data_IF_253226876869
#
_entry.id   IF_253226876869
#
_cell.length_a   1.000
_cell.length_b   1.000
_cell.length_c   1.000
_cell.angle_alpha   90.00
_cell.angle_beta   90.00
_cell.angle_gamma   90.00
#
_symmetry.space_group_name_H-M   'P 1'
#
loop_
_entity.id
_entity.type
_entity.pdbx_description
1 polymer ?
#
# COMPACT_ATOMS: atom_id res chain seq x y z
N UNK A 1 -0.08 -26.10 24.96
CA UNK A 1 0.78 -25.89 24.48
C UNK A 1 0.91 -24.96 23.07
N UNK A 2 2.01 -24.34 22.49
CA UNK A 2 1.99 -22.98 21.79
C UNK A 2 1.53 -22.95 20.46
N UNK A 3 0.49 -22.24 20.38
CA UNK A 3 0.01 -22.78 18.94
C UNK A 3 -0.26 -20.98 18.04
N UNK A 4 0.07 -21.25 16.50
CA UNK A 4 -0.82 -19.87 15.88
C UNK A 4 -1.73 -20.81 15.21
N UNK A 5 -3.16 -19.83 15.38
CA UNK A 5 -4.09 -19.97 14.83
C UNK A 5 -4.27 -18.58 13.78
N UNK A 6 -4.42 -19.30 12.12
CA UNK A 6 -4.68 -18.21 10.94
C UNK A 6 -6.24 -18.59 10.48
N UNK A 7 -6.79 -17.23 10.34
CA UNK A 7 -8.45 -16.97 9.41
C UNK A 7 -8.10 -15.44 8.43
N UNK A 8 -8.52 -16.47 7.36
CA UNK A 8 -9.04 -15.54 6.18
C UNK A 8 -9.65 -15.43 5.66
N UNK A 9 -10.71 -14.71 4.74
CA UNK A 9 -12.02 -14.32 3.50
C UNK A 9 -12.87 -14.81 4.31
N UNK A 10 -13.52 -14.01 5.38
CA UNK A 10 -14.09 -14.27 6.30
C UNK A 10 -15.41 -12.65 6.41
N UNK A 11 -15.25 -11.65 5.41
CA UNK A 11 -15.59 -10.27 5.32
C UNK A 11 -16.22 -10.50 3.60
N UNK A 12 -17.09 -9.57 3.43
CA UNK A 12 -17.94 -9.39 2.21
C UNK A 12 -18.29 -7.78 2.22
N UNK A 13 -18.43 -7.32 0.85
CA UNK A 13 -18.83 -5.71 0.83
C UNK A 13 -19.79 -4.94 1.33
N UNK A 14 -20.65 -5.93 2.17
CA UNK A 14 -22.22 -5.81 2.52
C UNK A 14 -21.75 -5.76 4.43
N UNK A 15 -20.94 -6.00 4.50
CA UNK A 15 -20.60 -6.55 6.10
C UNK A 15 -19.44 -7.53 6.65
N UNK A 16 -19.58 -7.47 7.94
CA UNK A 16 -17.88 -8.17 8.49
C UNK A 16 -16.82 -8.23 8.18
N UNK A 17 -15.99 -8.21 9.13
CA UNK A 17 -14.64 -8.06 8.89
C UNK A 17 -13.85 -8.93 9.27
N UNK A 18 -12.75 -9.95 9.15
CA UNK A 18 -11.77 -10.91 9.22
C UNK A 18 -10.71 -10.53 10.53
N UNK A 19 -10.73 -8.85 10.69
CA UNK A 19 -10.14 -8.62 11.84
C UNK A 19 -10.93 -8.14 13.19
N UNK A 20 -12.44 -7.57 12.80
CA UNK A 20 -13.71 -8.35 13.99
C UNK A 20 -13.50 -9.85 13.93
N UNK A 21 -13.98 -10.43 13.51
CA UNK A 21 -13.98 -11.78 13.62
C UNK A 21 -12.22 -12.35 14.81
N UNK A 22 -11.40 -11.97 14.02
CA UNK A 22 -10.16 -12.51 15.13
C UNK A 22 -10.38 -11.77 16.66
N UNK A 23 -10.84 -9.80 16.30
CA UNK A 23 -10.84 -9.57 17.89
C UNK A 23 -11.61 -10.50 18.72
N UNK A 24 -12.96 -10.78 18.44
CA UNK A 24 -14.17 -11.84 18.98
C UNK A 24 -13.27 -13.19 19.45
N UNK A 25 -12.95 -13.83 18.14
CA UNK A 25 -12.09 -14.87 18.88
C UNK A 25 -11.30 -14.58 19.78
N UNK A 26 -10.34 -13.77 19.69
CA UNK A 26 -9.40 -13.55 21.05
C UNK A 26 -9.92 -13.29 22.29
N UNK A 27 -11.37 -12.53 21.93
CA UNK A 27 -11.86 -12.96 23.43
C UNK A 27 -12.41 -14.19 24.26
N UNK A 28 -13.09 -14.92 23.12
CA UNK A 28 -13.29 -16.23 23.27
C UNK A 28 -12.65 -17.02 24.10
N UNK A 29 -10.95 -17.31 23.24
CA UNK A 29 -10.36 -18.17 23.63
C UNK A 29 -9.61 -17.91 24.99
N UNK A 30 -9.63 -16.34 25.69
CA UNK A 30 -9.00 -15.61 26.71
C UNK A 30 -10.57 -16.07 27.54
N UNK A 31 -11.69 -16.09 27.68
CA UNK A 31 -12.63 -16.41 28.56
C UNK A 31 -12.91 -17.79 28.48
N UNK A 32 -11.92 -19.16 27.63
CA UNK A 32 -11.54 -20.08 28.11
C UNK A 32 -10.49 -20.41 28.82
N UNK A 33 -9.75 -19.12 29.23
CA UNK A 33 -8.54 -19.16 30.17
C UNK A 33 -7.29 -19.63 29.12
N UNK A 34 -7.65 -19.96 28.02
CA UNK A 34 -6.09 -19.41 27.45
C UNK A 34 -5.64 -18.31 27.04
N UNK A 35 -4.48 -18.65 26.85
CA UNK A 35 -3.36 -17.05 27.22
C UNK A 35 -2.82 -16.56 25.37
N UNK A 36 -3.68 -15.47 25.16
CA UNK A 36 -3.40 -14.77 23.57
C UNK A 36 -2.47 -13.79 23.46
N UNK A 37 -1.29 -14.48 23.65
CA UNK A 37 0.09 -13.02 23.45
C UNK A 37 0.26 -12.62 22.72
N UNK A 38 -0.31 -12.28 21.31
CA UNK A 38 0.10 -11.87 20.02
C UNK A 38 -0.95 -12.16 19.12
N UNK A 39 -1.39 -10.91 18.50
CA UNK A 39 -2.70 -10.76 17.17
C UNK A 39 -1.92 -9.79 16.19
N UNK A 40 -1.79 -11.05 14.76
CA UNK A 40 -0.93 -9.88 13.45
C UNK A 40 -2.31 -9.69 12.87
N UNK A 41 -2.02 -8.51 12.55
CA UNK A 41 -2.94 -8.58 10.85
C UNK A 41 -1.67 -8.34 10.00
N UNK A 42 -2.04 -9.04 8.84
CA UNK A 42 -1.18 -9.84 7.79
C UNK A 42 -1.69 -9.28 6.63
N UNK A 43 -1.56 -8.11 5.57
CA UNK A 43 -1.44 -7.67 4.11
C UNK A 43 -0.90 -8.70 3.38
N UNK A 44 -1.49 -8.93 2.25
CA UNK A 44 -0.73 -9.93 1.35
C UNK A 44 -1.04 -9.19 0.34
N UNK A 45 -0.91 -9.74 -1.26
CA UNK A 45 -0.19 -8.94 -2.51
C UNK A 45 -1.49 -8.48 -2.48
N UNK A 46 -1.17 -7.03 -2.47
CA UNK A 46 -2.17 -5.76 -3.09
C UNK A 46 -2.84 -6.18 -4.30
N UNK A 47 -2.53 -6.65 -5.09
CA UNK A 47 -2.82 -6.93 -6.57
C UNK A 47 -3.84 -7.92 -7.15
N UNK A 48 -3.91 -8.75 -5.69
CA UNK A 48 -5.03 -9.89 -6.23
C UNK A 48 -5.97 -9.64 -6.76
N UNK A 49 -6.97 -9.93 -7.56
CA UNK A 49 -8.45 -9.85 -8.31
C UNK A 49 -9.14 -10.44 -6.95
N UNK A 50 -8.96 -11.32 -6.70
CA UNK A 50 -10.12 -11.82 -5.72
C UNK A 50 -10.27 -11.83 -4.38
N UNK A 51 -10.00 -10.66 -4.01
CA UNK A 51 -9.71 -9.62 -2.90
C UNK A 51 -11.04 -8.96 -2.17
N UNK A 52 -11.28 -9.04 -0.67
CA UNK A 52 -12.68 -8.43 -0.28
C UNK A 52 -11.11 -7.18 0.39
N UNK A 53 -11.89 -5.87 -0.01
CA UNK A 53 -11.04 -4.74 0.15
C UNK A 53 -10.40 -4.97 1.49
N UNK A 54 -8.46 -5.13 0.56
CA UNK A 54 -7.18 -4.57 1.34
C UNK A 54 -6.52 -6.13 1.79
N UNK A 55 -6.96 -6.70 1.21
CA UNK A 55 -6.44 -8.54 1.69
C UNK A 55 -5.37 -8.66 2.63
N UNK A 56 -6.16 -9.03 3.90
CA UNK A 56 -5.58 -8.90 5.10
C UNK A 56 -5.99 -10.43 5.88
N UNK A 57 -5.15 -11.43 6.16
CA UNK A 57 -5.63 -12.18 7.08
C UNK A 57 -5.18 -11.84 8.49
N UNK A 58 -5.72 -12.78 9.71
CA UNK A 58 -5.34 -12.36 11.03
C UNK A 58 -4.52 -13.74 11.44
N UNK A 59 -3.37 -13.53 12.29
CA UNK A 59 -3.19 -14.73 13.16
C UNK A 59 -2.61 -14.35 14.33
N UNK A 60 -3.77 -15.17 15.85
CA UNK A 60 -3.26 -14.98 17.16
C UNK A 60 -2.23 -16.33 17.50
N UNK A 61 -1.19 -15.71 18.32
CA UNK A 61 -0.46 -16.66 19.25
C UNK A 61 -0.90 -17.06 20.53
N UNK A 62 -1.65 -18.47 20.75
CA UNK A 62 -1.89 -18.65 21.60
C UNK A 62 -1.67 -19.90 22.01
N UNK A 63 -1.74 -19.83 23.66
CA UNK A 63 -1.33 -21.32 24.58
C UNK A 63 -2.66 -21.39 25.08
N UNK A 64 -2.68 -22.46 25.12
CA UNK A 64 -3.42 -23.81 25.31
C UNK A 64 -3.78 -24.82 24.70
N UNK A 65 -5.27 -25.44 24.97
CA UNK A 65 -5.24 -27.01 24.33
C UNK A 65 -5.51 -26.86 22.71
N UNK A 66 -5.34 -27.29 21.56
CA UNK A 66 -5.26 -27.16 20.18
C UNK A 66 -6.62 -27.48 19.85
N UNK A 67 -6.57 -28.53 20.22
CA UNK A 67 -8.92 -29.12 19.82
C UNK A 67 -9.73 -28.33 19.85
N UNK A 68 -9.27 -27.57 21.15
CA UNK A 68 -10.65 -26.82 21.81
C UNK A 68 -10.91 -25.44 21.30
N UNK A 69 -9.16 -24.76 20.95
CA UNK A 69 -8.91 -23.60 20.64
C UNK A 69 -9.30 -23.85 18.87
N UNK A 70 -8.83 -24.82 18.43
CA UNK A 70 -9.62 -24.92 16.61
C UNK A 70 -11.14 -24.97 16.46
N UNK A 71 -11.63 -25.88 17.37
CA UNK A 71 -12.92 -25.63 17.59
C UNK A 71 -13.94 -24.79 18.09
N UNK A 72 -13.29 -23.63 19.00
CA UNK A 72 -13.64 -22.31 19.01
C UNK A 72 -13.63 -21.55 17.19
N UNK A 73 -12.12 -21.81 17.22
CA UNK A 73 -12.09 -20.93 15.65
C UNK A 73 -12.82 -21.10 14.67
N UNK A 74 -13.29 -22.32 14.50
CA UNK A 74 -14.16 -22.87 13.34
C UNK A 74 -15.75 -22.23 14.09
N UNK A 75 -16.28 -22.69 14.79
CA UNK A 75 -17.23 -21.74 15.39
C UNK A 75 -17.64 -20.39 15.25
N UNK A 76 -16.40 -19.90 15.93
CA UNK A 76 -16.51 -18.53 15.14
C UNK A 76 -16.72 -17.69 13.76
N UNK A 77 -16.15 -18.57 12.98
CA UNK A 77 -15.70 -18.29 11.52
C UNK A 77 -17.35 -18.92 10.82
N UNK A 78 -18.13 -19.91 11.53
CA UNK A 78 -19.49 -20.34 11.39
C UNK A 78 -20.56 -19.87 11.84
N UNK A 79 -20.63 -18.58 12.89
CA UNK A 79 -21.33 -18.02 13.14
C UNK A 79 -21.17 -16.24 12.67
N UNK A 80 -19.96 -16.03 12.59
CA UNK A 80 -19.16 -14.30 12.19
C UNK A 80 -19.01 -14.34 10.38
N UNK A 81 -18.95 -15.59 10.05
CA UNK A 81 -18.59 -15.27 7.94
C UNK A 81 -19.75 -15.17 7.60
N UNK A 82 -19.28 -14.56 6.72
CA UNK A 82 -20.84 -13.88 5.50
C UNK A 82 -20.61 -15.08 4.65
N UNK A 83 -21.00 -16.33 4.96
CA UNK A 83 -21.54 -17.28 3.97
C UNK A 83 -22.51 -16.90 2.68
N UNK A 84 -23.19 -15.74 3.13
CA UNK A 84 -24.24 -15.47 1.64
C UNK A 84 -23.37 -15.06 0.43
N UNK A 85 -22.54 -14.50 0.92
CA UNK A 85 -21.34 -13.72 -0.08
C UNK A 85 -20.80 -15.01 -1.30
N UNK A 86 -20.89 -15.02 -2.55
CA UNK A 86 -20.55 -15.62 -3.35
C UNK A 86 -18.26 -15.90 -3.17
N UNK A 87 -18.10 -14.41 -2.83
CA UNK A 87 -16.63 -13.85 -2.99
C UNK A 87 -16.56 -14.74 -1.67
N UNK A 88 -17.31 -14.76 -0.48
CA UNK A 88 -16.47 -14.96 1.07
C UNK A 88 -16.04 -16.40 1.02
N UNK A 89 -14.65 -16.59 1.00
CA UNK A 89 -14.35 -17.98 1.11
C UNK A 89 -13.36 -18.83 2.16
N UNK A 90 -13.34 -18.61 3.44
CA UNK A 90 -12.85 -19.07 4.68
C UNK A 90 -12.44 -19.81 4.74
N UNK A 91 -10.64 -19.99 5.15
CA UNK A 91 -10.39 -20.85 5.47
C UNK A 91 -9.59 -20.47 7.54
N UNK A 92 -9.73 -21.52 7.96
CA UNK A 92 -9.01 -21.59 9.69
C UNK A 92 -7.79 -22.60 9.28
N UNK A 93 -6.79 -22.15 10.09
CA UNK A 93 -5.50 -22.74 10.35
C UNK A 93 -5.21 -22.43 11.57
N UNK A 94 -4.76 -23.87 12.44
CA UNK A 94 -3.45 -23.95 13.77
C UNK A 94 -2.45 -24.76 13.03
N UNK A 95 -1.62 -24.31 13.79
CA UNK A 95 -0.39 -24.93 13.85
C UNK A 95 0.18 -24.93 14.92
N UNK A 96 1.00 -26.45 15.78
CA UNK A 96 1.73 -25.78 16.92
C UNK A 96 2.83 -25.25 16.65
N UNK A 97 3.55 -25.51 15.36
CA UNK A 97 4.66 -25.34 15.39
C UNK A 97 4.80 -24.27 13.97
N UNK A 98 6.00 -23.15 13.82
CA UNK A 98 6.46 -22.62 12.61
C UNK A 98 6.26 -23.12 11.57
N UNK A 99 5.29 -22.52 10.63
CA UNK A 99 5.12 -23.06 9.02
C UNK A 99 6.23 -21.94 8.35
N UNK A 100 6.77 -22.47 7.29
CA UNK A 100 7.93 -21.86 6.53
C UNK A 100 7.55 -20.66 6.13
N UNK A 101 8.41 -19.48 6.25
CA UNK A 101 8.09 -18.02 6.35
C UNK A 101 8.20 -18.12 4.33
N UNK A 102 8.81 -18.44 3.97
CA UNK A 102 8.79 -18.10 2.49
C UNK A 102 7.34 -18.24 1.77
N UNK A 103 6.06 -19.19 2.39
CA UNK A 103 5.04 -18.91 1.58
C UNK A 103 4.68 -17.52 2.26
N UNK A 104 4.91 -16.84 3.65
CA UNK A 104 4.36 -15.60 3.94
C UNK A 104 4.75 -15.31 2.65
N UNK A 105 6.06 -15.14 2.33
CA UNK A 105 7.19 -14.26 1.31
C UNK A 105 6.12 -14.32 0.23
N UNK A 106 6.04 -15.52 -0.37
CA UNK A 106 5.55 -15.62 -2.09
C UNK A 106 4.14 -14.72 -1.66
N UNK A 107 3.32 -15.12 -0.55
CA UNK A 107 1.77 -14.41 -0.50
C UNK A 107 1.81 -12.82 -0.60
N UNK A 108 2.81 -12.18 0.15
CA UNK A 108 2.80 -10.70 0.08
C UNK A 108 3.21 -10.22 -0.79
N UNK A 109 4.41 -11.07 -1.81
CA UNK A 109 4.62 -10.33 -3.07
C UNK A 109 4.66 -11.11 -3.97
N UNK A 110 3.80 -12.21 -4.69
CA UNK A 110 3.33 -12.87 -5.92
C UNK A 110 1.90 -14.02 -5.64
N UNK A 111 1.25 -14.30 -6.26
CA UNK A 111 0.23 -15.42 -6.14
C UNK A 111 0.45 -16.44 -5.69
N UNK A 112 -0.08 -16.77 -4.68
CA UNK A 112 -0.03 -18.46 -4.37
C UNK A 112 -1.26 -19.45 -4.78
N UNK A 113 -1.03 -20.60 -4.72
CA UNK A 113 -2.12 -21.84 -5.50
C UNK A 113 -2.89 -22.10 -3.70
N UNK A 114 -3.98 -22.68 -3.64
CA UNK A 114 -4.61 -23.20 -3.00
C UNK A 114 -3.88 -24.75 -2.51
N UNK A 115 -3.55 -25.31 -3.71
CA UNK A 115 -3.03 -26.67 -3.51
C UNK A 115 -1.31 -26.84 -2.85
N UNK A 116 -0.51 -25.54 -2.54
CA UNK A 116 0.47 -25.09 -2.24
C UNK A 116 0.51 -24.89 -0.57
N UNK A 117 -0.85 -23.95 -0.19
CA UNK A 117 -1.08 -24.00 0.61
C UNK A 117 -1.32 -24.96 1.55
N UNK A 118 -2.30 -26.33 1.09
CA UNK A 118 -2.49 -27.26 1.81
C UNK A 118 -1.61 -28.63 2.09
N UNK A 119 -0.64 -28.41 1.23
CA UNK A 119 0.37 -29.94 1.04
C UNK A 119 1.44 -28.70 2.19
N UNK A 120 1.28 -27.56 2.53
CA UNK A 120 2.62 -27.35 3.71
C UNK A 120 1.68 -27.45 4.92
N UNK A 121 0.59 -27.36 5.14
CA UNK A 121 -0.33 -27.88 6.40
C UNK A 121 -0.53 -29.19 6.23
N UNK A 122 -0.70 -30.42 5.52
CA UNK A 122 -0.21 -31.78 5.61
C UNK A 122 0.73 -32.01 5.90
N UNK A 123 1.87 -31.50 5.46
CA UNK A 123 3.38 -31.87 5.62
C UNK A 123 3.42 -31.53 7.22
N UNK A 124 2.96 -30.74 8.07
CA UNK A 124 3.48 -30.29 9.54
C UNK A 124 2.44 -30.53 10.25
N UNK A 125 1.62 -31.34 9.69
CA UNK A 125 0.57 -31.99 10.97
C UNK A 125 -0.64 -30.91 11.32
N UNK A 126 -0.62 -29.95 10.56
CA UNK A 126 -1.59 -28.80 11.28
C UNK A 126 -2.78 -29.05 11.28
N UNK A 127 -3.61 -28.33 12.05
CA UNK A 127 -5.32 -28.45 12.03
C UNK A 127 -5.97 -27.44 11.44
N UNK A 128 -6.60 -27.57 10.05
CA UNK A 128 -7.26 -26.75 9.20
C UNK A 128 -8.51 -26.99 8.34
N UNK A 129 -9.65 -26.04 8.80
CA UNK A 129 -10.97 -26.28 7.83
C UNK A 129 -10.91 -24.89 6.59
N UNK A 130 -10.95 -25.73 5.46
CA UNK A 130 -11.46 -24.17 4.20
C UNK A 130 -12.81 -24.77 4.26
N UNK A 131 -13.80 -23.23 3.67
CA UNK A 131 -14.89 -23.47 3.78
C UNK A 131 -15.29 -23.21 1.99
N UNK A 132 -16.26 -23.63 1.30
CA UNK A 132 -16.88 -22.90 -0.20
C UNK A 132 -15.64 -23.36 -0.71
N UNK A 133 -14.98 -22.47 -1.90
CA UNK A 133 -14.35 -23.41 -2.35
C UNK A 133 -12.20 -23.62 -1.52
N UNK A 134 -12.66 -22.73 -0.25
CA UNK A 134 -11.01 -23.22 0.56
C UNK A 134 -9.99 -21.76 0.12
N UNK A 135 -10.35 -20.57 -0.53
CA UNK A 135 -9.12 -19.63 -0.59
C UNK A 135 -8.80 -19.02 0.01
N UNK A 136 -9.62 -18.98 1.29
CA UNK A 136 -9.07 -18.44 2.72
C UNK A 136 -7.76 -18.93 3.43
N UNK A 137 -7.50 -20.63 2.68
CA UNK A 137 -6.80 -21.15 3.28
C UNK A 137 -5.41 -20.68 2.89
N UNK A 138 -5.34 -19.84 1.70
CA UNK A 138 -4.14 -19.26 1.09
C UNK A 138 -3.44 -18.09 2.31
N UNK A 139 -4.69 -17.42 2.67
CA UNK A 139 -4.00 -16.09 4.01
C UNK A 139 -4.23 -16.45 4.72
N UNK A 140 -4.83 -17.43 5.32
CA UNK A 140 -4.54 -18.31 7.34
C UNK A 140 -3.53 -18.95 7.23
N UNK A 141 -2.99 -19.70 5.99
CA UNK A 141 -1.32 -20.29 6.25
C UNK A 141 -0.48 -19.07 6.43
N UNK A 142 -0.26 -17.99 5.34
CA UNK A 142 0.15 -16.88 4.67
C UNK A 142 0.42 -16.41 6.55
N UNK A 143 -0.59 -16.06 7.01
CA UNK A 143 -0.77 -15.13 8.53
C UNK A 143 0.07 -16.04 9.86
N UNK A 144 0.03 -17.32 9.43
CA UNK A 144 0.36 -18.17 10.82
C UNK A 144 2.09 -18.53 10.42
N UNK A 145 2.46 -18.51 9.31
CA UNK A 145 3.65 -18.65 8.49
C UNK A 145 4.60 -16.76 8.77
N UNK A 146 4.06 -16.20 9.12
CA UNK A 146 4.75 -14.91 9.17
C UNK A 146 5.46 -14.46 10.01
N UNK A 147 6.25 -14.12 9.06
CA UNK A 147 7.57 -13.32 9.98
C UNK A 147 7.83 -11.84 9.56
N UNK A 148 7.87 -10.82 10.44
CA UNK A 148 7.97 -9.57 10.37
C UNK A 148 8.79 -9.18 10.29
N UNK A 149 9.76 -9.22 9.71
CA UNK A 149 10.81 -8.13 9.76
C UNK A 149 10.87 -6.59 10.85
N UNK A 150 10.20 -5.78 8.95
CA UNK A 150 9.59 -4.47 9.75
C UNK A 150 8.49 -4.89 9.98
N UNK A 151 7.89 -4.34 11.48
CA UNK A 151 6.70 -4.57 12.29
C UNK A 151 6.23 -2.70 12.63
N UNK A 152 4.53 -2.64 12.43
CA UNK A 152 4.18 -1.20 12.93
C UNK A 152 2.97 -2.14 13.75
N UNK A 153 1.82 -1.50 14.45
CA UNK A 153 1.02 -1.30 15.34
C UNK A 153 -0.17 -0.93 14.56
N UNK A 154 -1.75 -1.38 14.46
CA UNK A 154 -2.76 -0.98 14.47
C UNK A 154 -3.85 -1.17 15.67
N UNK A 155 -3.86 -0.26 16.07
CA UNK A 155 -5.44 -0.36 16.88
C UNK A 155 -6.54 0.18 15.77
N UNK A 156 -7.24 -1.47 15.94
CA UNK A 156 -8.85 -1.20 15.64
C UNK A 156 -9.57 -1.02 16.18
N UNK A 157 -10.28 -0.24 16.30
CA UNK A 157 -11.64 0.02 17.56
C UNK A 157 -13.27 -0.18 16.32
N UNK A 158 -13.62 -1.17 17.35
CA UNK A 158 -15.28 -1.46 16.74
C UNK A 158 -16.58 -1.23 17.31
N UNK A 159 -17.72 -1.00 16.46
CA UNK A 159 -18.62 0.15 16.87
C UNK A 159 -19.46 -1.46 17.31
N UNK A 160 -19.97 -1.42 18.45
CA UNK A 160 -21.52 -1.96 18.84
C UNK A 160 -22.13 -2.72 17.84
N UNK A 161 -22.94 -3.94 18.07
CA UNK A 161 -23.40 -4.52 16.68
C UNK A 161 -24.66 -3.56 16.25
N UNK A 162 -25.56 -3.50 17.32
CA UNK A 162 -26.75 -2.37 16.97
C UNK A 162 -26.22 -1.53 15.83
N UNK A 163 -24.85 -0.74 15.62
CA UNK A 163 -25.01 0.51 14.89
C UNK A 163 -24.17 0.22 13.58
N UNK A 164 -23.81 -1.32 13.58
CA UNK A 164 -23.14 -1.78 12.08
C UNK A 164 -24.09 -1.15 11.04
N UNK A 165 -23.48 -0.47 9.91
CA UNK A 165 -23.96 -0.36 8.46
C UNK A 165 -24.69 1.10 8.83
N UNK A 166 -24.65 2.07 10.02
CA UNK A 166 -25.48 3.21 10.21
C UNK A 166 -24.01 4.39 10.00
N UNK A 167 -24.40 5.63 9.95
CA UNK A 167 -23.08 6.52 9.63
C UNK A 167 -22.74 6.34 11.20
N UNK A 168 -21.19 6.40 11.27
CA UNK A 168 -19.93 6.53 11.94
C UNK A 168 -20.28 8.12 12.70
N UNK A 169 -20.24 8.10 14.08
CA UNK A 169 -20.15 8.92 14.80
C UNK A 169 -18.69 9.63 15.86
N UNK A 170 -17.08 10.17 14.96
CA UNK A 170 -16.26 10.39 15.22
C UNK A 170 -16.10 12.01 15.54
N UNK A 171 -15.68 12.54 16.10
CA UNK A 171 -15.21 13.21 16.34
C UNK A 171 -13.74 13.94 14.96
N UNK A 172 -14.23 14.87 13.97
CA UNK A 172 -13.22 15.11 13.48
C UNK A 172 -12.35 15.90 13.82
N UNK A 173 -12.36 16.85 14.80
CA UNK A 173 -11.12 17.91 15.41
C UNK A 173 -10.10 16.94 16.15
N UNK A 174 -10.54 16.17 16.77
CA UNK A 174 -9.89 15.23 17.93
C UNK A 174 -8.93 14.07 17.13
N UNK A 175 -9.28 13.65 15.65
CA UNK A 175 -8.44 13.03 14.95
C UNK A 175 -7.50 13.48 14.16
N UNK A 176 -7.64 14.93 13.63
CA UNK A 176 -6.51 15.71 13.46
C UNK A 176 -5.65 16.47 14.65
N UNK A 177 -5.62 16.50 15.81
CA UNK A 177 -5.67 16.41 17.46
C UNK A 177 -4.33 15.54 17.28
N UNK A 178 -5.19 14.40 17.34
CA UNK A 178 -4.05 12.97 17.72
C UNK A 178 -3.14 12.37 16.82
N UNK A 179 -3.34 13.04 15.13
CA UNK A 179 -2.47 13.21 14.45
C UNK A 179 -1.20 13.95 14.64
N UNK A 180 -1.73 15.14 14.93
CA UNK A 180 -0.41 16.59 14.99
C UNK A 180 0.03 15.83 16.60
N UNK A 181 -0.72 15.51 17.86
CA UNK A 181 -0.15 15.08 19.01
C UNK A 181 1.09 13.77 19.00
N UNK A 182 0.79 12.29 17.75
CA UNK A 182 1.47 11.78 18.10
C UNK A 182 2.20 11.66 16.84
N UNK A 183 2.10 12.29 15.56
CA UNK A 183 3.18 12.28 14.39
C UNK A 183 4.42 12.71 15.13
N UNK A 184 5.16 12.10 14.46
CA UNK A 184 5.73 10.86 13.45
C UNK A 184 5.43 9.03 13.84
N UNK A 185 5.51 8.67 15.30
CA UNK A 185 4.82 7.73 15.76
C UNK A 185 3.77 6.92 15.18
N UNK A 186 2.54 7.97 14.95
CA UNK A 186 1.52 7.36 14.45
C UNK A 186 1.49 8.19 13.21
N UNK A 187 0.69 7.43 11.87
CA UNK A 187 0.88 8.26 10.49
C UNK A 187 -0.50 7.71 10.15
N UNK A 188 -1.19 8.51 9.23
CA UNK A 188 -2.41 8.02 8.19
C UNK A 188 -3.45 8.68 8.80
N UNK A 189 -3.57 8.86 10.06
CA UNK A 189 -5.28 8.99 10.93
C UNK A 189 -5.73 10.07 10.09
N UNK A 190 -4.92 11.10 9.71
CA UNK A 190 -5.59 12.56 8.87
C UNK A 190 -4.71 12.66 7.89
N UNK A 191 -5.05 13.55 6.96
CA UNK A 191 -4.20 13.96 6.10
C UNK A 191 -4.56 15.71 5.74
N UNK A 192 -3.49 16.02 6.39
CA UNK A 192 -3.79 17.70 7.44
C UNK A 192 -3.52 18.42 5.67
N UNK A 193 -2.96 18.45 4.95
CA UNK A 193 -2.99 18.83 3.40
C UNK A 193 -3.97 18.75 2.63
N UNK A 194 -4.31 17.78 2.84
CA UNK A 194 -6.13 17.53 1.90
C UNK A 194 -6.84 18.12 2.99
N UNK A 195 -7.14 18.22 4.27
CA UNK A 195 -7.92 18.15 5.11
C UNK A 195 -8.92 17.15 5.25
N UNK A 196 -8.71 15.64 5.30
CA UNK A 196 -9.20 14.80 5.03
C UNK A 196 -8.78 14.05 6.21
N UNK A 197 -9.78 13.25 6.98
CA UNK A 197 -10.19 11.80 7.38
C UNK A 197 -9.59 11.12 6.54
N UNK A 198 -9.01 10.14 7.21
CA UNK A 198 -7.98 8.79 6.61
C UNK A 198 -8.55 7.76 7.45
N UNK A 199 -8.40 7.59 8.80
CA UNK A 199 -8.30 6.33 9.71
C UNK A 199 -10.14 5.62 9.89
N UNK A 200 -10.85 6.44 9.33
CA UNK A 200 -12.47 6.38 9.36
C UNK A 200 -12.67 5.73 8.19
N UNK A 201 -13.33 4.52 7.85
CA UNK A 201 -13.43 3.37 6.98
C UNK A 201 -15.05 4.02 6.23
N UNK A 202 -15.13 4.20 5.08
CA UNK A 202 -16.67 4.84 4.68
C UNK A 202 -17.61 3.22 4.07
N UNK A 203 -17.37 2.47 4.91
CA UNK A 203 -17.79 0.91 4.12
C UNK A 203 -19.13 0.74 5.85
N UNK A 204 -20.29 0.09 5.30
CA UNK A 204 -20.77 -0.81 6.31
C UNK A 204 -20.43 -1.67 7.37
N UNK A 205 -18.62 -1.68 7.59
CA UNK A 205 -18.06 -2.92 8.36
C UNK A 205 -18.62 -2.57 9.82
N UNK A 206 -17.84 -3.34 10.74
CA UNK A 206 -17.47 -3.53 12.13
C UNK A 206 -16.96 -2.15 12.72
N UNK A 207 -16.10 -1.63 11.66
CA UNK A 207 -14.66 -0.94 12.35
C UNK A 207 -15.26 0.60 12.05
N UNK A 208 -15.15 1.15 13.34
CA UNK A 208 -14.88 2.75 14.07
C UNK A 208 -14.00 3.49 13.57
N UNK A 209 -12.78 3.41 13.66
CA UNK A 209 -11.68 3.67 13.23
C UNK A 209 -10.43 2.94 13.41
N UNK A 210 -9.26 3.14 12.54
CA UNK A 210 -8.02 2.38 13.00
C UNK A 210 -7.03 3.44 12.75
N UNK A 211 -5.79 3.30 14.22
CA UNK A 211 -4.74 3.98 13.73
C UNK A 211 -3.62 3.31 13.93
N UNK A 212 -2.39 3.76 12.99
CA UNK A 212 -1.29 3.46 12.97
C UNK A 212 -0.39 3.85 13.39
N UNK A 213 0.33 3.08 13.85
CA UNK A 213 1.68 3.68 14.53
C UNK A 213 2.95 2.26 15.10
N UNK A 214 3.85 2.93 15.40
CA UNK A 214 5.22 2.17 15.76
C UNK A 214 5.19 1.35 16.69
N UNK A 215 4.58 1.60 17.18
CA UNK A 215 4.69 0.38 18.37
C UNK A 215 3.08 1.19 19.14
N UNK A 216 2.59 -0.60 20.04
CA UNK A 216 0.95 -1.19 20.94
C UNK A 216 1.02 0.93 21.60
N UNK A 217 1.96 1.41 22.13
CA UNK A 217 1.80 2.40 23.28
C UNK A 217 1.25 3.63 22.51
N UNK A 218 1.89 3.93 21.23
CA UNK A 218 1.74 5.17 20.72
C UNK A 218 0.19 5.03 19.82
N UNK A 219 -0.01 4.09 19.33
CA UNK A 219 -1.49 3.72 18.71
C UNK A 219 -2.41 4.12 20.13
N UNK A 220 -2.43 3.67 21.57
CA UNK A 220 -3.46 3.54 22.34
C UNK A 220 -2.93 4.90 23.25
N UNK A 221 -1.54 5.49 22.66
CA UNK A 221 -2.18 7.21 23.02
C UNK A 221 -2.53 7.56 21.97
N UNK A 222 -2.88 7.68 21.04
CA UNK A 222 -3.65 8.69 19.74
C UNK A 222 -5.20 7.99 19.94
N UNK A 223 -5.31 6.81 20.40
CA UNK A 223 -6.51 6.61 20.98
C UNK A 223 -7.11 7.34 21.69
N UNK A 224 -6.14 7.62 22.96
CA UNK A 224 -7.26 7.59 24.17
C UNK A 224 -7.54 9.84 23.68
N UNK A 225 -6.96 9.98 22.40
CA UNK A 225 -7.13 11.48 22.55
C UNK A 225 -8.44 11.67 21.54
N UNK A 226 -8.81 10.72 21.06
CA UNK A 226 -10.07 10.38 19.78
C UNK A 226 -11.42 10.29 20.97
N UNK A 227 -12.04 11.53 20.47
CA UNK A 227 -13.58 11.52 20.54
C UNK A 227 -14.44 10.30 19.62
N UNK A 228 -15.55 9.67 20.16
CA UNK A 228 -16.23 8.89 19.20
C UNK A 228 -17.38 8.43 19.93
N UNK A 229 -18.55 7.61 19.09
CA UNK A 229 -19.84 7.21 19.78
C UNK A 229 -18.86 6.15 20.88
N UNK A 230 -19.66 5.20 21.61
CA UNK A 230 -19.00 4.45 22.47
C UNK A 230 -18.39 3.11 21.91
N UNK A 231 -17.30 2.84 22.02
CA UNK A 231 -16.55 1.14 21.11
C UNK A 231 -17.36 -0.02 21.75
N UNK A 232 -17.64 -1.52 21.07
CA UNK A 232 -17.87 -2.02 21.54
C UNK A 232 -16.84 -3.42 22.03
N UNK A 233 -15.65 -3.34 20.46
CA UNK A 233 -14.18 -3.97 20.99
C UNK A 233 -12.81 -3.05 20.46
N UNK A 234 -11.95 -3.37 21.39
CA UNK A 234 -10.83 -2.49 20.51
C UNK A 234 -9.53 -3.70 20.97
N UNK A 235 -8.71 -3.44 19.25
CA UNK A 235 -8.10 -4.53 19.43
C UNK A 235 -6.57 -4.22 19.30
N UNK A 236 -5.76 -4.25 19.56
CA UNK A 236 -4.22 -3.79 19.34
C UNK A 236 -3.59 -5.42 18.19
N UNK A 237 -3.38 -4.83 16.64
CA UNK A 237 -2.55 -5.57 16.03
C UNK A 237 -0.88 -5.03 15.44
N UNK A 238 -0.67 -6.32 16.05
CA UNK A 238 0.99 -6.08 15.58
C UNK A 238 0.87 -6.69 13.48
N UNK A 239 1.60 -6.06 12.82
CA UNK A 239 1.17 -5.57 11.26
C UNK A 239 1.93 -5.50 10.21
N UNK A 240 2.40 -5.72 9.25
CA UNK A 240 3.32 -5.43 8.19
C UNK A 240 2.96 -4.40 7.17
N UNK A 241 1.91 -2.87 7.55
CA UNK A 241 1.39 -2.24 7.13
C UNK A 241 2.56 -1.39 7.45
N UNK A 242 2.56 -0.16 6.36
CA UNK A 242 3.93 0.63 6.26
C UNK A 242 5.43 0.41 6.31
N UNK A 243 5.52 -0.84 5.67
CA UNK A 243 6.75 -1.49 5.44
C UNK A 243 7.05 -1.97 4.48
N UNK A 244 6.67 -1.49 2.96
CA UNK A 244 6.94 -1.57 1.93
C UNK A 244 7.13 -3.31 1.48
N UNK A 245 6.60 -4.29 2.28
CA UNK A 245 6.82 -5.39 2.28
C UNK A 245 6.16 -6.24 0.82
N UNK A 246 5.45 -5.54 0.15
CA UNK A 246 5.13 -6.28 -1.08
C UNK A 246 6.12 -5.80 -2.05
N UNK A 247 6.96 -5.03 -1.77
CA UNK A 247 7.55 -3.84 -2.80
C UNK A 247 9.16 -5.37 -3.28
N UNK A 248 9.65 -5.80 -4.23
CA UNK A 248 10.61 -6.32 -4.85
C UNK A 248 11.71 -5.67 -6.26
N UNK A 249 13.02 -5.76 -5.66
CA UNK A 249 13.73 -4.73 -7.43
C UNK A 249 12.87 -5.38 -8.51
N UNK A 250 13.26 -4.46 -9.46
CA UNK A 250 12.29 -4.60 -10.88
C UNK A 250 13.26 -4.08 -11.69
N UNK A 251 13.15 -4.20 -12.74
CA UNK A 251 14.05 -4.23 -14.18
C UNK A 251 12.82 -3.75 -15.59
N UNK A 252 13.27 -2.99 -16.19
CA UNK A 252 11.99 -2.41 -17.49
C UNK A 252 12.74 -3.71 -18.25
N UNK A 253 11.41 -4.37 -19.04
CA UNK A 253 11.23 -5.59 -20.05
C UNK A 253 11.24 -6.84 -19.03
N UNK A 254 11.24 -6.87 -18.05
CA UNK A 254 11.02 -8.20 -16.82
C UNK A 254 10.18 -7.77 -15.68
N UNK A 255 8.90 -7.56 -15.73
CA UNK A 255 7.86 -6.75 -15.14
C UNK A 255 6.68 -7.88 -15.18
N UNK A 256 6.39 -8.42 -14.46
CA UNK A 256 5.08 -9.39 -14.21
C UNK A 256 3.28 -8.81 -13.74
N UNK A 257 3.04 -8.65 -14.80
CA UNK A 257 1.45 -8.29 -14.22
C UNK A 257 1.23 -8.79 -12.42
N UNK A 258 0.40 -8.05 -11.65
CA UNK A 258 0.47 -8.10 -10.42
C UNK A 258 1.37 -8.63 -9.38
N UNK A 259 2.54 -7.75 -9.78
CA UNK A 259 3.60 -7.67 -8.93
C UNK A 259 3.79 -6.25 -8.26
N UNK A 260 4.47 -5.96 -7.41
CA UNK A 260 4.96 -4.33 -7.20
C UNK A 260 6.33 -4.31 -6.83
N UNK A 261 7.05 -3.58 -7.47
CA UNK A 261 8.48 -3.37 -8.01
C UNK A 261 8.53 -2.22 -7.35
N UNK A 262 10.09 -1.93 -6.93
CA UNK A 262 10.71 -1.11 -7.02
C UNK A 262 11.49 -1.01 -8.58
N UNK A 263 11.62 -0.04 -9.03
CA UNK A 263 12.17 -0.32 -11.07
C UNK A 263 13.21 1.25 -10.77
N UNK A 264 14.09 0.99 -11.23
CA UNK A 264 15.44 2.22 -11.87
C UNK A 264 15.05 2.86 -13.31
N UNK A 265 14.74 3.95 -13.67
CA UNK A 265 15.20 4.30 -15.01
C UNK A 265 15.26 5.62 -15.25
N UNK A 266 15.24 6.02 -16.68
CA UNK A 266 15.47 7.31 -17.24
C UNK A 266 14.23 7.48 -17.57
N UNK A 267 13.67 8.99 -17.43
CA UNK A 267 12.27 9.72 -18.16
C UNK A 267 12.81 9.91 -19.82
N UNK A 268 11.65 9.65 -20.74
CA UNK A 268 12.14 9.20 -21.94
C UNK A 268 11.32 10.59 -22.30
N UNK A 269 9.77 10.43 -21.58
CA UNK A 269 8.93 11.70 -22.24
C UNK A 269 8.40 12.61 -21.42
N UNK A 270 7.96 13.32 -21.53
CA UNK A 270 7.44 14.36 -21.30
C UNK A 270 6.25 14.13 -19.93
N UNK A 271 6.21 14.23 -19.11
CA UNK A 271 4.27 13.60 -18.74
C UNK A 271 3.46 14.24 -18.88
N UNK A 272 2.53 13.46 -19.58
CA UNK A 272 1.09 13.87 -20.32
C UNK A 272 -0.14 13.74 -19.28
N UNK A 273 -1.12 14.96 -18.85
CA UNK A 273 -2.02 14.46 -18.22
C UNK A 273 -3.20 14.13 -19.12
N UNK A 274 -4.01 12.57 -18.85
CA UNK A 274 -5.10 12.25 -19.56
C UNK A 274 -6.11 12.79 -18.83
N UNK A 275 -7.18 11.99 -19.67
CA UNK A 275 -8.39 12.30 -19.03
C UNK A 275 -8.96 11.74 -17.39
N UNK A 276 -9.71 12.30 -16.93
CA UNK A 276 -10.00 11.72 -15.55
C UNK A 276 -8.50 12.19 -14.13
N UNK A 277 -7.76 13.15 -15.24
CA UNK A 277 -6.35 14.27 -14.08
C UNK A 277 -5.25 12.89 -13.76
N UNK A 278 -4.92 11.82 -14.66
CA UNK A 278 -4.36 10.94 -13.90
C UNK A 278 -3.31 11.56 -14.83
N UNK A 279 -1.36 11.34 -14.38
CA UNK A 279 -0.43 11.89 -15.01
C UNK A 279 0.60 10.64 -15.57
N UNK A 280 0.67 10.83 -16.72
CA UNK A 280 1.78 9.14 -16.89
C UNK A 280 3.06 9.75 -17.58
N UNK A 281 3.88 8.75 -17.72
CA UNK A 281 5.46 9.23 -18.36
C UNK A 281 5.81 7.83 -18.82
N UNK A 282 7.12 7.70 -19.37
CA UNK A 282 7.59 6.73 -20.10
C UNK A 282 9.25 6.67 -19.16
N UNK A 283 9.55 5.48 -18.76
CA UNK A 283 10.71 5.40 -18.34
C UNK A 283 11.37 3.99 -19.10
N UNK A 284 12.52 4.71 -19.27
CA UNK A 284 13.84 3.45 -20.28
C UNK A 284 14.99 3.17 -19.40
N UNK A 285 15.06 1.86 -19.96
CA UNK A 285 16.57 1.23 -19.47
C UNK A 285 16.95 0.75 -20.90
N UNK A 286 18.24 1.01 -21.45
CA UNK A 286 18.32 0.92 -22.63
C UNK A 286 17.22 1.21 -23.58
N UNK A 287 16.98 -0.43 -24.40
CA UNK A 287 16.12 -0.32 -25.89
C UNK A 287 14.26 -0.96 -24.77
N UNK A 288 14.51 -0.99 -23.43
CA UNK A 288 13.18 -1.26 -23.26
C UNK A 288 12.83 -0.43 -22.00
N UNK A 289 11.31 -0.21 -22.08
CA UNK A 289 10.57 0.60 -21.97
C UNK A 289 9.39 0.12 -20.83
N UNK A 290 8.89 1.25 -19.89
CA UNK A 290 7.24 1.16 -19.29
C UNK A 290 6.83 2.20 -18.94
N UNK A 291 5.58 2.24 -19.06
CA UNK A 291 4.63 3.26 -18.46
C UNK A 291 4.52 3.77 -17.13
N UNK A 292 4.76 5.10 -16.85
CA UNK A 292 4.33 4.92 -14.87
C UNK A 292 3.37 6.26 -14.84
N UNK A 293 2.48 5.13 -13.80
CA UNK A 293 1.14 6.47 -13.86
C UNK A 293 1.22 6.77 -12.37
N UNK A 294 0.44 8.08 -12.48
CA UNK A 294 0.02 8.68 -11.29
C UNK A 294 -1.40 9.05 -11.11
N UNK A 295 -2.07 8.45 -10.75
CA UNK A 295 -3.81 8.13 -10.68
C UNK A 295 -4.07 9.75 -9.63
N UNK A 296 -5.64 10.02 -10.21
CA UNK A 296 -6.13 11.17 -9.51
C UNK A 296 -6.44 10.96 -8.45
N UNK A 297 -6.55 10.09 -7.04
CA UNK A 297 -6.76 10.01 -6.11
C UNK A 297 -5.44 10.47 -5.40
N UNK A 298 -4.42 10.46 -6.24
CA UNK A 298 -2.54 10.90 -5.87
C UNK A 298 -2.38 12.79 -5.66
N UNK A 299 -3.62 12.99 -5.38
CA UNK A 299 -3.83 14.33 -5.33
C UNK A 299 -2.01 14.67 -5.97
N UNK A 300 -2.06 16.25 -5.04
CA UNK A 300 -0.49 16.89 -4.87
C UNK A 300 0.64 16.07 -4.88
N UNK A 301 0.71 14.76 -5.31
CA UNK A 301 1.54 14.34 -5.96
C UNK A 301 1.95 14.24 -7.28
N UNK A 302 0.91 14.28 -8.42
CA UNK A 302 0.51 14.35 -9.79
C UNK A 302 1.74 16.09 -10.29
N UNK A 303 1.37 16.38 -9.10
CA UNK A 303 2.38 17.83 -9.02
C UNK A 303 4.06 17.87 -9.36
N UNK A 304 4.59 16.80 -8.80
CA UNK A 304 5.82 16.64 -8.77
C UNK A 304 6.07 15.82 -10.33
N UNK A 305 5.45 14.81 -10.12
CA UNK A 305 5.44 13.87 -11.99
C UNK A 305 5.23 15.05 -12.78
N UNK A 306 4.20 16.53 -12.66
CA UNK A 306 4.60 16.76 -14.09
C UNK A 306 5.89 17.61 -14.39
N UNK A 307 6.58 17.91 -12.94
CA UNK A 307 8.03 18.38 -13.55
C UNK A 307 8.80 17.83 -13.77
N UNK A 308 9.10 16.49 -14.09
CA UNK A 308 9.64 15.74 -14.46
C UNK A 308 10.05 15.96 -16.25
N UNK A 309 10.94 15.91 -16.25
CA UNK A 309 11.90 16.01 -17.57
C UNK A 309 12.56 15.22 -17.86
N UNK A 310 12.43 14.43 -20.05
CA UNK A 310 13.43 13.85 -20.28
C UNK A 310 14.87 13.59 -19.88
N UNK A 311 15.66 12.65 -19.56
CA UNK A 311 17.08 12.42 -18.81
C UNK A 311 16.69 12.73 -17.16
N UNK A 312 15.77 12.93 -16.74
CA UNK A 312 15.78 12.68 -15.26
C UNK A 312 15.90 11.14 -15.15
N UNK A 313 17.04 10.77 -14.17
CA UNK A 313 17.00 9.44 -13.09
C UNK A 313 15.91 9.16 -12.29
N UNK A 314 15.59 8.15 -12.25
CA UNK A 314 14.08 7.84 -10.79
C UNK A 314 14.20 6.26 -10.71
N UNK A 315 13.71 6.35 -9.69
CA UNK A 315 13.11 5.48 -9.19
C UNK A 315 11.44 5.12 -8.70
N UNK A 316 10.68 4.44 -9.48
CA UNK A 316 9.54 4.36 -9.71
C UNK A 316 9.41 3.39 -8.47
N UNK A 317 8.39 3.28 -7.56
CA UNK A 317 8.05 1.82 -6.28
C UNK A 317 6.25 2.36 -6.90
N UNK A 318 5.99 0.86 -7.15
CA UNK A 318 4.58 0.77 -7.04
C UNK A 318 4.35 -0.63 -8.05
N UNK A 319 3.12 -0.74 -7.78
CA UNK A 319 2.12 -2.07 -8.64
C UNK A 319 2.40 -2.32 -9.71
N UNK A 320 2.78 -3.15 -10.91
CA UNK A 320 2.63 -3.07 -12.37
C UNK A 320 1.80 -3.65 -12.32
N UNK A 321 0.81 -2.72 -13.31
CA UNK A 321 -0.93 -3.41 -13.51
C UNK A 321 -1.13 -2.65 -14.97
N UNK A 322 -1.63 -3.59 -16.03
CA UNK A 322 -2.04 -3.39 -17.16
C UNK A 322 -1.19 -2.58 -17.86
N UNK A 323 0.19 -3.59 -17.56
CA UNK A 323 1.46 -2.94 -18.64
C UNK A 323 1.61 -1.37 -18.08
N UNK A 324 1.47 -1.08 -16.96
CA UNK A 324 1.99 0.62 -16.21
C UNK A 324 2.46 -0.01 -14.93
N UNK A 325 3.45 1.01 -14.22
CA UNK A 325 3.76 0.90 -12.86
C UNK A 325 3.20 2.06 -12.23
N UNK A 326 1.96 1.52 -10.91
CA UNK A 326 0.97 2.54 -10.70
C UNK A 326 1.51 3.36 -9.37
N UNK A 327 2.02 4.41 -9.28
CA UNK A 327 3.42 4.72 -8.37
C UNK A 327 2.75 5.03 -7.30
N UNK A 328 3.18 4.54 -5.90
CA UNK A 328 3.13 4.79 -4.55
C UNK A 328 4.21 6.14 -4.22
N UNK A 329 5.62 5.48 -4.90
CA UNK A 329 6.81 6.59 -3.95
C UNK A 329 7.61 7.09 -5.48
N UNK A 330 8.31 8.11 -5.32
CA UNK A 330 9.30 7.90 -6.30
C UNK A 330 10.72 8.73 -5.93
N UNK A 331 11.68 7.89 -5.91
CA UNK A 331 12.78 8.80 -6.08
C UNK A 331 13.22 9.85 -7.43
N UNK A 332 13.66 10.95 -7.29
CA UNK A 332 14.66 11.01 -8.03
C UNK A 332 16.22 11.32 -7.62
N UNK A 333 16.74 10.42 -8.45
CA UNK A 333 18.16 10.22 -8.17
C UNK A 333 18.93 11.45 -8.81
N UNK A 334 18.45 11.94 -10.02
CA UNK A 334 19.15 13.24 -10.64
C UNK A 334 17.97 14.07 -11.24
N UNK A 335 18.44 14.80 -11.85
CA UNK A 335 17.96 16.05 -12.64
C UNK A 335 18.40 16.43 -14.12
N UNK A 336 18.02 16.56 -14.64
CA UNK A 336 18.63 16.86 -16.19
C UNK A 336 18.40 18.40 -16.18
N UNK A 337 18.96 18.99 -17.43
CA UNK A 337 18.44 20.26 -17.07
C UNK A 337 17.19 20.60 -18.23
N UNK A 338 16.38 21.10 -17.96
CA UNK A 338 14.80 21.85 -18.06
C UNK A 338 14.97 22.90 -18.91
N UNK A 339 15.70 22.33 -20.48
CA UNK A 339 15.96 23.38 -22.04
C UNK A 339 14.65 23.34 -22.58
N UNK A 340 14.11 24.63 -22.79
CA UNK A 340 13.26 24.73 -24.49
C UNK A 340 13.99 25.19 -25.25
N UNK A 341 14.25 24.97 -26.43
CA UNK A 341 14.94 25.63 -27.57
C UNK A 341 13.47 26.46 -28.69
N UNK A 342 13.58 27.16 -29.05
CA UNK A 342 12.66 28.04 -29.27
C UNK A 342 13.52 28.85 -30.98
N UNK A 343 12.80 29.06 -32.14
CA UNK A 343 13.42 29.91 -33.25
C UNK A 343 14.23 31.55 -32.69
N UNK A 344 14.94 31.75 -32.30
CA UNK A 344 15.09 33.33 -31.59
C UNK A 344 14.46 34.44 -32.35
N UNK A 345 14.60 35.49 -31.68
CA UNK A 345 13.94 36.77 -32.06
C UNK A 345 14.62 37.52 -32.72
N UNK A 346 14.58 38.21 -33.85
CA UNK A 346 15.43 38.60 -34.73
C UNK A 346 15.45 40.24 -33.86
N UNK A 347 16.88 40.50 -34.42
CA UNK A 347 17.29 41.66 -33.71
C UNK A 347 16.94 43.03 -34.70
N UNK A 348 16.55 42.88 -35.55
CA UNK A 348 16.43 44.23 -36.51
C UNK A 348 14.80 44.46 -36.32
N UNK A 349 13.93 43.60 -36.18
CA UNK A 349 12.33 44.13 -35.83
C UNK A 349 11.53 43.37 -35.01
N UNK A 350 12.44 42.55 -33.88
CA UNK A 350 11.78 41.97 -32.96
C UNK A 350 11.05 40.76 -33.01
N UNK A 351 10.59 40.33 -34.34
CA UNK A 351 9.80 39.52 -34.71
C UNK A 351 10.52 38.18 -34.42
N UNK A 352 9.51 36.81 -33.86
CA UNK A 352 10.21 36.09 -33.86
C UNK A 352 10.32 35.02 -34.92
N UNK A 353 11.87 34.60 -34.96
CA UNK A 353 11.82 34.31 -36.65
C UNK A 353 11.60 32.56 -37.14
N UNK A 354 11.59 31.64 -37.85
CA UNK A 354 10.59 30.43 -38.19
C UNK A 354 12.10 29.97 -38.70
N UNK A 355 11.80 28.44 -39.22
CA UNK A 355 12.91 27.61 -39.04
C UNK A 355 12.88 27.48 -40.71
N UNK A 356 14.48 28.13 -41.20
CA UNK A 356 14.82 27.89 -42.74
C UNK A 356 14.76 27.08 -43.74
N UNK A 357 14.12 25.41 -43.29
CA UNK A 357 15.11 24.08 -43.62
C UNK A 357 15.94 23.57 -42.33
N UNK A 358 15.74 22.12 -42.39
CA UNK A 358 16.75 21.42 -42.10
C UNK A 358 18.13 21.50 -42.27
N UNK A 359 18.69 21.93 -40.91
CA UNK A 359 20.62 22.30 -41.09
C UNK A 359 20.65 23.93 -41.47
N UNK A 360 19.77 24.66 -41.81
CA UNK A 360 19.30 26.06 -42.48
C UNK A 360 19.41 27.25 -41.32
N UNK A 361 19.27 26.93 -40.29
CA UNK A 361 18.79 28.00 -39.09
C UNK A 361 17.51 28.24 -39.53
N UNK A 362 17.57 29.54 -38.71
CA UNK A 362 16.03 30.61 -38.53
C UNK A 362 16.51 32.07 -39.56
N UNK A 363 14.85 32.35 -40.25
CA UNK A 363 15.28 33.23 -40.98
C UNK A 363 13.76 34.22 -40.46
N UNK A 364 13.98 35.40 -40.63
CA UNK A 364 13.00 36.70 -40.12
C UNK A 364 12.19 36.38 -41.33
N UNK A 365 10.78 36.58 -41.50
CA UNK A 365 9.96 36.78 -42.58
C UNK A 365 10.02 38.22 -42.97
N UNK A 366 9.87 39.05 -41.95
CA UNK A 366 10.08 40.41 -42.25
C UNK A 366 10.63 41.27 -42.83
N UNK A 367 12.13 41.07 -42.49
CA UNK A 367 13.02 41.82 -42.73
C UNK A 367 14.55 40.72 -43.05
N UNK A 368 14.17 39.83 -43.60
CA UNK A 368 14.96 38.85 -44.02
C UNK A 368 16.26 38.39 -43.38
N UNK A 369 16.50 38.58 -42.48
CA UNK A 369 17.48 38.10 -41.26
C UNK A 369 17.92 37.03 -41.36
N UNK A 370 18.79 36.18 -41.03
CA UNK A 370 19.22 34.72 -41.04
C UNK A 370 19.98 34.83 -39.20
N UNK A 371 19.89 33.82 -38.91
CA UNK A 371 20.42 33.56 -37.03
C UNK A 371 21.02 31.62 -37.35
N UNK A 372 21.75 31.30 -37.03
CA UNK A 372 22.16 30.05 -37.04
C UNK A 372 21.48 29.36 -35.36
N UNK A 373 22.19 29.90 -34.39
CA UNK A 373 21.97 29.46 -33.32
C UNK A 373 20.21 30.01 -32.32
N UNK A 374 19.34 29.30 -32.38
CA UNK A 374 18.41 29.37 -31.09
C UNK A 374 18.37 30.11 -30.06
N UNK A 375 17.54 30.73 -29.46
CA UNK A 375 17.09 30.56 -28.23
C UNK A 375 16.82 29.61 -27.57
N UNK A 376 17.78 29.71 -26.51
CA UNK A 376 17.83 28.41 -25.58
C UNK A 376 17.55 29.02 -24.12
N UNK A 377 16.62 28.70 -23.57
CA UNK A 377 15.82 29.07 -22.06
C UNK A 377 16.06 27.65 -21.37
N UNK A 378 16.60 28.25 -20.08
CA UNK A 378 16.73 26.95 -18.98
C UNK A 378 15.74 27.18 -18.03
N UNK A 379 14.94 26.54 -17.60
CA UNK A 379 13.88 26.50 -16.71
C UNK A 379 14.56 26.12 -15.37
N UNK A 380 14.12 26.43 -14.00
CA UNK A 380 14.44 26.08 -13.18
C UNK A 380 12.75 25.40 -12.30
N UNK A 381 12.99 24.50 -11.71
CA UNK A 381 12.34 23.59 -11.61
C UNK A 381 12.32 23.09 -9.82
N UNK A 382 10.99 22.94 -9.19
CA UNK A 382 10.94 23.27 -7.24
C UNK A 382 11.12 21.66 -7.06
N UNK A 383 11.39 20.65 -7.92
CA UNK A 383 11.55 19.56 -7.47
C UNK A 383 12.95 19.23 -7.11
N UNK A 384 13.59 18.17 -5.98
CA UNK A 384 15.09 18.33 -5.81
C UNK A 384 15.28 16.77 -5.94
N UNK A 385 16.65 16.28 -5.89
CA UNK A 385 16.64 14.33 -5.96
C UNK A 385 16.10 14.36 -4.10
N UNK A 386 15.71 13.47 -4.51
CA UNK A 386 15.02 12.67 -2.98
C UNK A 386 13.56 11.76 -3.53
N UNK A 387 13.16 11.77 -2.47
CA UNK A 387 12.12 10.69 -2.08
C UNK A 387 11.01 11.59 -2.28
N UNK A 388 9.83 11.12 -2.87
CA UNK A 388 8.42 11.64 -2.53
C UNK A 388 7.40 10.54 -2.71
N UNK A 389 6.42 11.14 -2.09
CA UNK A 389 5.11 9.95 -1.77
C UNK A 389 4.06 10.59 -1.89
N UNK A 390 2.64 10.01 -2.35
CA UNK A 390 1.47 10.15 -2.20
C UNK A 390 1.17 10.71 -0.88
N UNK A 391 -0.12 11.39 -0.69
CA UNK A 391 -0.54 11.51 0.42
C UNK A 391 -1.20 10.67 1.32
N UNK A 392 -1.39 11.01 2.75
CA UNK A 392 -2.40 9.61 3.25
C UNK A 392 -3.25 9.09 2.65
N UNK A 393 -4.11 9.95 1.83
CA UNK A 393 -5.53 9.46 1.62
C UNK A 393 -5.73 8.74 0.56
N UNK A 394 -4.40 8.63 0.08
CA UNK A 394 -3.80 7.87 -1.45
C UNK A 394 -3.28 6.91 -0.78
N UNK A 395 -2.09 6.46 0.19
CA UNK A 395 -1.26 5.26 0.53
C UNK A 395 -2.50 4.20 0.98
N UNK A 396 -1.24 3.49 0.35
CA UNK A 396 -1.64 1.59 0.26
C UNK A 396 -1.34 0.94 1.88
N UNK A 397 -1.93 0.09 2.16
CA UNK A 397 -2.05 -0.38 3.46
C UNK A 397 -0.26 -0.72 3.50
N UNK A 398 0.43 -1.23 2.84
CA UNK A 398 1.44 -1.73 2.78
C UNK A 398 3.28 -0.46 2.96
N UNK A 399 2.47 0.14 2.03
CA UNK A 399 3.54 1.35 1.38
C UNK A 399 4.17 2.63 2.44
N UNK A 400 5.75 1.57 2.98
CA UNK A 400 6.10 3.10 4.17
C UNK A 400 5.83 4.39 3.76
N UNK A 401 5.56 4.71 4.62
CA UNK A 401 5.38 6.46 4.76
C UNK A 401 6.85 6.80 5.21
N UNK A 402 6.92 7.90 4.31
CA UNK A 402 8.47 8.73 4.19
C UNK A 402 8.63 8.95 5.91
N UNK A 403 7.71 9.28 6.62
CA UNK A 403 8.17 9.88 8.23
C UNK A 403 9.19 8.04 8.67
N UNK A 404 8.57 7.01 8.65
CA UNK A 404 9.26 5.94 9.00
C UNK A 404 10.39 5.48 8.65
N UNK A 405 11.32 6.93 7.59
CA UNK A 405 12.47 6.40 7.09
C UNK A 405 12.02 6.55 5.44
N UNK A 406 13.47 6.57 4.72
CA UNK A 406 13.79 6.47 3.30
C UNK A 406 13.85 4.82 3.19
N UNK A 407 12.79 4.58 2.37
CA UNK A 407 13.11 3.03 1.59
C UNK A 407 14.75 2.77 0.42
N UNK A 408 15.20 2.08 1.57
CA UNK A 408 16.32 1.72 0.50
C UNK A 408 16.34 -0.08 -0.17
N UNK A 409 16.03 0.21 -1.33
CA UNK A 409 15.49 -0.93 -2.46
C UNK A 409 16.92 -1.58 -2.71
N UNK A 410 17.85 -0.84 -3.26
CA UNK A 410 19.16 -1.31 -4.00
C UNK A 410 20.35 -1.36 -2.93
N UNK A 411 20.52 -1.63 -1.55
CA UNK A 411 21.76 -1.66 -0.86
C UNK A 411 22.56 -2.39 -1.90
N UNK A 412 23.66 -1.47 -2.11
CA UNK A 412 24.70 -2.35 -2.69
C UNK A 412 25.45 -2.92 -1.67
N UNK A 413 25.98 -3.89 -1.72
CA UNK A 413 26.38 -4.92 -0.28
C UNK A 413 27.66 -3.75 -0.04
N UNK A 414 27.38 -3.00 1.17
CA UNK A 414 28.30 -2.48 1.78
C UNK A 414 29.18 -3.28 2.61
N UNK A 415 30.37 -4.06 1.90
CA UNK A 415 30.92 -5.12 2.42
C UNK A 415 31.63 -4.23 3.58
N UNK A 416 31.70 -4.98 5.05
CA UNK A 416 32.18 -4.63 6.13
C UNK A 416 33.26 -5.15 6.14
#
# INVERSE_FOLDING_TARGET
>A
MDMRIGIDDTDSPVGMCTTYLGAVLARRLIGEQMRVREARLVRLNPNVTWKTRGNAAVMLDVEGDPGRAFGIACAAVEELADFSCANTNPGVVLSECPLDPAFYEKAVKAFCRIDEAVKILEANGALFRGYKNRRGLIGATAAVASELDDRTSEILVYRKPFFFGTPRSVDRSSLFAAERATFPHTWDTADEQNGVVVCVPHTPDPVLFGIRGESPSWVMLARSLIESEEPGLEQVWVTNQGTDAHLIPGTIGNLHEGISYAVKGTVEGKPATGTGGHVSFEMGEGDCRVRCMAYEPTKGFRTIIRQLVPGDSVIAAGSFKKGSINIEKLKITSLAKAITTRPPVCRACEKRMTSDGKDKGYKCRRCGAREEVPEVTEHSRTVRPGWYEVPPTARRHLAKPLCRGEPDFFKENRAF
#
